data_IF_753334814430
#
_entry.id   IF_753334814430
#
_cell.length_a   1.000
_cell.length_b   1.000
_cell.length_c   1.000
_cell.angle_alpha   90.00
_cell.angle_beta   90.00
_cell.angle_gamma   90.00
#
_symmetry.space_group_name_H-M   'P 1'
#
loop_
_entity.id
_entity.type
_entity.pdbx_description
1 polymer ?
#
# COMPACT_ATOMS: atom_id res chain seq x y z
N UNK A 1 8.41 3.96 -15.15
CA UNK A 1 7.20 4.48 -14.58
C UNK A 1 7.14 5.65 -14.77
N UNK A 2 6.46 6.01 -16.20
CA UNK A 2 6.37 7.75 -16.40
C UNK A 2 5.38 8.41 -15.56
N UNK A 3 5.78 8.24 -14.05
CA UNK A 3 4.70 9.10 -13.08
C UNK A 3 5.37 10.48 -12.43
N UNK A 4 4.69 10.98 -12.46
CA UNK A 4 4.69 12.18 -11.21
C UNK A 4 4.76 11.94 -9.68
N UNK A 5 5.49 11.24 -9.04
CA UNK A 5 5.49 11.42 -7.50
C UNK A 5 5.71 11.59 -6.86
N UNK A 6 5.31 12.84 -5.84
CA UNK A 6 5.05 13.62 -4.68
C UNK A 6 5.47 14.85 -5.19
N UNK A 7 5.06 15.33 -6.36
CA UNK A 7 4.82 16.15 -7.13
C UNK A 7 4.21 17.31 -6.15
N UNK A 8 4.42 18.87 -5.89
CA UNK A 8 4.01 19.64 -5.14
C UNK A 8 2.73 20.14 -5.87
N UNK A 9 1.64 20.26 -5.57
CA UNK A 9 0.32 21.10 -5.68
C UNK A 9 0.30 22.32 -4.88
N UNK A 10 -0.04 23.59 -5.34
CA UNK A 10 -0.73 24.14 -4.24
C UNK A 10 -1.48 23.79 -3.78
N UNK A 11 -1.65 24.07 -2.05
CA UNK A 11 -2.62 23.78 -1.12
C UNK A 11 -2.43 22.59 -0.65
N UNK A 12 -1.95 21.61 -1.61
CA UNK A 12 -1.32 19.66 -0.80
C UNK A 12 -0.43 19.57 -1.35
N UNK A 13 0.22 19.07 0.14
CA UNK A 13 1.68 18.00 -0.29
C UNK A 13 2.39 17.44 -1.27
N UNK A 14 1.28 16.69 -1.82
CA UNK A 14 1.40 16.12 -3.05
C UNK A 14 0.21 15.69 -3.94
N UNK A 15 0.81 15.53 -5.14
CA UNK A 15 -0.16 15.15 -6.21
C UNK A 15 -0.58 14.11 -6.08
N UNK A 16 -0.33 13.01 -5.53
CA UNK A 16 -0.65 11.27 -5.29
C UNK A 16 -2.20 11.19 -5.63
N UNK A 17 -2.75 11.03 -6.89
CA UNK A 17 -4.03 10.14 -7.52
C UNK A 17 -4.32 9.06 -7.23
N UNK A 18 -5.41 9.05 -7.33
CA UNK A 18 -5.77 7.12 -7.31
C UNK A 18 -5.17 6.60 -8.93
N UNK A 19 -4.71 7.96 -9.98
CA UNK A 19 -3.87 7.06 -11.12
C UNK A 19 -2.92 6.42 -10.51
N UNK A 20 -1.65 7.78 -9.83
CA UNK A 20 -0.45 8.05 -9.30
C UNK A 20 -0.60 6.58 -8.87
N UNK A 21 -1.15 5.86 -7.66
CA UNK A 21 -1.27 4.84 -7.09
C UNK A 21 -1.89 3.78 -7.68
N UNK A 22 -2.65 3.70 -8.51
CA UNK A 22 -2.18 2.55 -9.71
C UNK A 22 -1.43 2.58 -10.10
N UNK A 23 -0.48 3.25 -10.86
CA UNK A 23 0.45 3.54 -11.97
C UNK A 23 1.66 2.53 -10.82
N UNK A 24 1.91 3.11 -9.38
CA UNK A 24 2.94 2.76 -8.52
C UNK A 24 2.43 0.92 -8.48
N UNK A 25 1.50 0.48 -8.33
CA UNK A 25 1.53 -0.44 -8.04
C UNK A 25 1.55 -1.42 -8.91
N UNK A 26 1.12 -0.85 -10.47
CA UNK A 26 0.84 -1.77 -11.93
C UNK A 26 2.31 -2.79 -11.69
N UNK A 27 3.39 -2.69 -11.45
CA UNK A 27 4.89 -3.02 -11.30
C UNK A 27 5.47 -2.82 -10.29
N UNK A 28 4.92 -4.13 -9.34
CA UNK A 28 5.69 -4.18 -7.59
C UNK A 28 7.22 -4.54 -7.84
N UNK A 29 7.90 -4.96 -8.89
CA UNK A 29 9.26 -5.41 -9.64
C UNK A 29 10.24 -3.93 -9.37
N UNK A 30 9.36 -2.97 -10.66
CA UNK A 30 10.36 -2.17 -10.48
C UNK A 30 10.18 -0.98 -9.45
N UNK A 31 8.94 -0.97 -9.01
CA UNK A 31 8.51 0.41 -7.72
C UNK A 31 9.03 -0.26 -6.30
N UNK A 32 9.49 -1.49 -6.20
CA UNK A 32 10.60 -2.05 -5.37
C UNK A 32 11.80 -1.41 -6.03
N UNK A 33 12.22 -1.86 -6.89
CA UNK A 33 13.83 -1.53 -7.34
C UNK A 33 14.26 0.14 -7.05
N UNK A 34 12.98 1.12 -7.50
CA UNK A 34 13.02 2.24 -7.63
C UNK A 34 13.04 3.09 -5.73
N UNK A 35 12.25 2.26 -5.19
CA UNK A 35 11.67 2.57 -3.57
C UNK A 35 12.42 1.66 -2.67
N UNK A 36 13.46 0.77 -3.05
CA UNK A 36 13.68 -0.18 -1.68
C UNK A 36 12.63 -0.24 -0.97
N UNK A 37 11.47 -0.80 -0.92
CA UNK A 37 10.79 -1.03 -0.37
C UNK A 37 10.56 -3.05 -0.68
N UNK A 38 10.22 -3.26 -0.08
CA UNK A 38 9.88 -5.18 -0.37
C UNK A 38 8.59 -5.16 -0.77
N UNK A 39 9.23 -5.88 -2.21
CA UNK A 39 8.74 -6.37 -3.26
C UNK A 39 6.98 -7.08 -2.66
N UNK A 40 7.43 -8.20 -2.03
CA UNK A 40 6.21 -8.68 -1.40
C UNK A 40 4.66 -7.73 -0.37
N UNK A 41 5.57 -6.75 0.20
CA UNK A 41 4.58 -5.66 0.50
C UNK A 41 4.05 -4.63 -0.43
N UNK A 42 4.83 -4.63 -1.18
CA UNK A 42 4.15 -3.77 -2.44
C UNK A 42 2.95 -4.64 -3.36
N UNK A 43 3.57 -5.72 -3.05
CA UNK A 43 2.28 -6.42 -4.24
C UNK A 43 0.79 -6.99 -3.21
N UNK A 44 1.11 -6.67 -1.82
CA UNK A 44 -0.29 -7.26 -0.96
C UNK A 44 -1.25 -6.35 -0.51
N UNK A 45 -0.47 -4.62 -1.01
CA UNK A 45 -1.26 -3.69 -0.47
C UNK A 45 -2.31 -3.45 -1.19
N UNK A 46 -2.12 -3.15 -2.93
CA UNK A 46 -3.50 -3.25 -3.74
C UNK A 46 -4.33 -4.35 -3.55
N UNK A 47 -3.81 -5.93 -2.94
CA UNK A 47 -5.04 -6.72 -2.71
C UNK A 47 -6.00 -6.11 -1.66
N UNK A 48 -5.53 -5.58 -1.01
CA UNK A 48 -6.07 -5.21 0.43
C UNK A 48 -7.21 -4.06 0.09
N UNK A 49 -6.68 -3.04 -0.75
CA UNK A 49 -7.31 -1.86 -1.61
C UNK A 49 -8.29 -2.36 -2.13
N UNK A 50 -8.33 -3.24 -3.47
CA UNK A 50 -8.72 -3.94 -4.05
C UNK A 50 -10.07 -4.65 -3.80
N UNK A 51 -9.87 -5.73 -2.34
CA UNK A 51 -11.12 -6.43 -1.89
C UNK A 51 -11.81 -5.43 -0.88
N UNK A 52 -11.45 -4.58 -0.55
CA UNK A 52 -12.24 -3.31 0.01
C UNK A 52 -13.05 -2.59 -0.68
N UNK A 53 -12.72 -2.34 -2.12
CA UNK A 53 -13.05 -1.93 -2.91
C UNK A 53 -14.18 -2.74 -4.22
N UNK A 54 -13.82 -4.48 -4.00
CA UNK A 54 -14.31 -4.97 -5.22
C UNK A 54 -16.08 -4.46 -5.32
N UNK A 55 -16.69 -4.40 -4.48
CA UNK A 55 -18.67 -4.83 -4.23
C UNK A 55 -18.98 -6.05 -3.61
N UNK A 56 -18.23 -7.22 -4.33
CA UNK A 56 -19.09 -8.62 -3.69
C UNK A 56 -18.44 -9.13 -2.19
N UNK A 57 -19.43 -9.72 -2.23
CA UNK A 57 -19.20 -10.65 -0.18
C UNK A 57 -18.29 -11.33 -0.69
N UNK A 58 -17.12 -11.04 0.57
CA UNK A 58 -15.64 -11.47 1.00
C UNK A 58 -15.62 -12.18 2.05
N UNK A 59 -14.96 -13.85 2.26
CA UNK A 59 -14.77 -14.25 3.00
C UNK A 59 -13.69 -13.28 4.37
N UNK A 60 -14.66 -12.95 5.52
CA UNK A 60 -14.46 -12.37 5.89
C UNK A 60 -12.88 -12.61 7.31
N UNK A 61 -12.61 -14.00 7.84
CA UNK A 61 -12.03 -14.96 7.98
C UNK A 61 -10.72 -15.24 7.51
N UNK A 62 -10.77 -15.16 6.14
CA UNK A 62 -9.97 -15.21 5.29
C UNK A 62 -8.70 -14.17 4.66
N UNK A 63 -9.55 -12.74 4.67
CA UNK A 63 -9.78 -11.56 4.44
C UNK A 63 -8.83 -11.12 5.92
N UNK A 64 -9.30 -11.39 7.14
CA UNK A 64 -8.72 -10.95 8.42
C UNK A 64 -7.32 -11.83 8.71
N UNK A 65 -7.27 -12.95 8.13
CA UNK A 65 -6.10 -13.72 7.98
C UNK A 65 -4.80 -12.88 7.12
N UNK A 66 -5.28 -12.82 6.03
CA UNK A 66 -4.60 -11.98 4.88
C UNK A 66 -4.11 -10.24 5.09
N UNK A 67 -5.17 -9.82 6.25
CA UNK A 67 -4.39 -8.59 6.39
C UNK A 67 -3.43 -8.41 7.67
N UNK A 68 -3.85 -9.76 8.64
CA UNK A 68 -2.75 -9.83 9.63
C UNK A 68 -1.35 -10.32 9.36
N UNK A 69 -1.23 -11.14 8.68
CA UNK A 69 -0.18 -11.73 7.91
C UNK A 69 0.81 -10.70 7.13
N UNK A 70 -0.32 -9.62 6.28
CA UNK A 70 0.52 -8.29 5.75
C UNK A 70 1.14 -7.30 6.70
N UNK A 71 0.51 -6.81 7.93
CA UNK A 71 0.93 -5.96 8.84
C UNK A 71 2.02 -6.49 9.57
N UNK A 72 1.86 -8.14 10.03
CA UNK A 72 3.14 -8.47 10.75
C UNK A 72 4.59 -8.12 9.83
N UNK A 73 4.09 -8.92 8.32
CA UNK A 73 5.58 -8.18 7.34
C UNK A 73 5.66 -6.83 7.52
N UNK A 74 4.82 -5.90 7.42
CA UNK A 74 4.94 -4.66 7.80
C UNK A 74 6.08 -3.74 8.38
N UNK A 75 5.62 -4.64 10.22
CA UNK A 75 6.69 -4.56 10.94
C UNK A 75 7.60 -5.06 10.99
N UNK A 76 7.80 -6.07 10.93
CA UNK A 76 9.09 -6.84 10.74
C UNK A 76 10.05 -6.10 9.83
N UNK A 77 9.34 -5.73 8.75
CA UNK A 77 10.50 -5.02 7.65
C UNK A 77 10.83 -3.17 8.12
N UNK A 78 9.67 -2.88 9.13
CA UNK A 78 10.03 -1.41 9.24
C UNK A 78 9.42 -1.40 10.35
N UNK A 79 10.42 -1.53 11.61
CA UNK A 79 10.28 -1.43 13.20
C UNK A 79 10.25 -0.43 13.46
N UNK A 80 11.47 0.59 12.61
CA UNK A 80 11.47 2.25 12.71
C UNK A 80 10.86 3.06 13.14
N UNK A 81 9.31 2.41 12.36
CA UNK A 81 8.26 3.32 11.19
C UNK A 81 6.59 2.99 11.97
N UNK A 82 6.10 3.38 12.54
CA UNK A 82 4.84 3.37 12.90
C UNK A 82 4.10 3.28 12.09
N UNK A 83 3.09 2.39 11.52
CA UNK A 83 2.13 2.36 10.94
C UNK A 83 1.37 3.34 11.16
N UNK A 84 0.86 3.90 9.80
CA UNK A 84 -0.06 5.77 10.21
C UNK A 84 -1.11 5.10 10.05
N UNK A 85 -1.80 6.04 10.95
CA UNK A 85 -3.45 5.47 11.38
C UNK A 85 -4.76 5.30 10.32
N UNK A 86 -4.31 6.18 9.04
CA UNK A 86 -5.29 5.29 7.82
C UNK A 86 -4.70 4.14 7.50
N UNK A 87 -4.00 3.11 7.90
CA UNK A 87 -3.46 2.01 8.06
C UNK A 87 -3.71 0.99 9.07
N UNK A 88 -3.38 1.28 9.78
CA UNK A 88 -3.50 1.11 11.88
C UNK A 88 -4.35 1.83 12.41
N UNK A 89 -5.11 1.07 13.81
CA UNK A 89 -5.62 2.10 14.59
C UNK A 89 -4.41 1.93 16.18
N UNK A 90 -3.99 1.83 15.97
CA UNK A 90 -2.88 1.28 17.04
C UNK A 90 -0.96 1.85 16.73
N UNK A 91 -0.67 2.80 17.53
CA UNK A 91 0.48 2.76 18.11
C UNK A 91 -0.30 2.66 19.64
#
# INVERSE_FOLDING_TARGET
>A
MGILVDAPKPDFWAKNDGNTARAFFWNPVIASSITGIDEVLIRKLPLVLTTIACGPEIDAQKFKEFCLATANLYLALNPWYCMPQRASSKC
#
